data_IF_368070631185
#
_entry.id   IF_368070631185
#
_cell.length_a   1.000
_cell.length_b   1.000
_cell.length_c   1.000
_cell.angle_alpha   90.00
_cell.angle_beta   90.00
_cell.angle_gamma   90.00
#
_symmetry.space_group_name_H-M   'P 1'
#
loop_
_entity.id
_entity.type
_entity.pdbx_description
1 polymer ?
#
# COMPACT_ATOMS: atom_id res chain seq x y z
N UNK A 1 -68.80 -41.53 -27.92
CA UNK A 1 -67.50 -40.65 -27.06
C UNK A 1 -68.07 -39.43 -27.06
N UNK A 2 -68.29 -38.66 -25.89
CA UNK A 2 -68.81 -37.04 -25.48
C UNK A 2 -67.41 -36.05 -25.70
N UNK A 3 -67.43 -35.63 -26.54
CA UNK A 3 -66.35 -34.68 -26.92
C UNK A 3 -66.11 -33.50 -25.46
N UNK A 4 -67.12 -33.26 -25.43
CA UNK A 4 -67.09 -32.41 -23.71
C UNK A 4 -66.51 -32.64 -22.77
N UNK A 5 -66.13 -34.50 -22.33
CA UNK A 5 -65.19 -34.56 -21.65
C UNK A 5 -63.77 -35.48 -21.76
N UNK A 6 -63.76 -35.30 -22.92
CA UNK A 6 -61.74 -34.86 -23.00
C UNK A 6 -61.29 -33.87 -23.42
N UNK A 7 -62.33 -32.58 -23.88
CA UNK A 7 -61.97 -30.95 -23.34
C UNK A 7 -61.84 -30.56 -21.91
N UNK A 8 -62.85 -31.19 -21.00
CA UNK A 8 -62.14 -30.88 -19.63
C UNK A 8 -60.83 -31.65 -19.08
N UNK A 9 -60.49 -33.06 -20.10
CA UNK A 9 -59.36 -33.83 -19.47
C UNK A 9 -58.48 -33.07 -19.98
N UNK A 10 -58.47 -32.39 -21.22
CA UNK A 10 -57.26 -31.73 -21.86
C UNK A 10 -57.01 -30.14 -21.10
N UNK A 11 -57.74 -29.27 -20.55
CA UNK A 11 -57.85 -28.63 -19.33
C UNK A 11 -57.23 -28.79 -18.61
N UNK A 12 -57.34 -29.51 -17.93
CA UNK A 12 -57.24 -30.47 -16.06
C UNK A 12 -55.39 -30.53 -16.80
N UNK A 13 -54.84 -31.21 -17.67
CA UNK A 13 -53.63 -31.59 -18.26
C UNK A 13 -53.03 -30.06 -18.38
N UNK A 14 -53.40 -29.11 -18.80
CA UNK A 14 -52.65 -28.02 -19.56
C UNK A 14 -52.33 -27.49 -18.11
N UNK A 15 -53.44 -27.54 -16.76
CA UNK A 15 -52.90 -27.27 -16.07
C UNK A 15 -51.76 -27.65 -15.05
N UNK A 16 -50.97 -28.74 -15.48
CA UNK A 16 -49.53 -29.65 -14.96
C UNK A 16 -48.65 -29.58 -15.61
N UNK A 17 -49.01 -28.35 -17.24
CA UNK A 17 -47.89 -28.46 -17.69
C UNK A 17 -46.52 -27.63 -16.74
N UNK A 18 -45.43 -27.75 -16.98
CA UNK A 18 -44.13 -27.36 -15.63
C UNK A 18 -44.40 -25.62 -16.81
N UNK A 19 -44.79 -24.83 -16.21
CA UNK A 19 -44.26 -23.43 -16.75
C UNK A 19 -43.25 -22.79 -16.31
N UNK A 20 -42.28 -23.27 -17.54
CA UNK A 20 -40.79 -23.00 -17.53
C UNK A 20 -40.74 -21.39 -17.26
N UNK A 21 -40.84 -21.19 -16.27
CA UNK A 21 -40.41 -19.66 -15.77
C UNK A 21 -38.83 -19.74 -15.81
N UNK A 22 -38.14 -19.16 -16.45
CA UNK A 22 -36.85 -18.53 -16.85
C UNK A 22 -36.65 -17.37 -15.89
N UNK A 23 -36.34 -18.30 -14.80
CA UNK A 23 -35.41 -17.72 -13.04
C UNK A 23 -34.50 -16.85 -13.33
N UNK A 24 -34.89 -15.60 -13.31
CA UNK A 24 -33.16 -15.00 -13.53
C UNK A 24 -32.39 -15.38 -12.43
N UNK A 25 -31.62 -15.89 -12.05
CA UNK A 25 -30.53 -16.01 -11.47
C UNK A 25 -29.06 -14.68 -11.43
N UNK A 26 -28.85 -14.07 -10.24
CA UNK A 26 -27.90 -13.43 -9.72
C UNK A 26 -27.29 -14.40 -9.16
N UNK A 27 -25.94 -14.59 -8.95
CA UNK A 27 -24.83 -15.07 -7.93
C UNK A 27 -23.35 -14.66 -8.19
N UNK A 28 -23.00 -15.30 -6.63
CA UNK A 28 -21.16 -14.80 -6.56
C UNK A 28 -20.72 -15.76 -6.91
N UNK A 29 -19.45 -15.73 -6.60
CA UNK A 29 -18.72 -16.59 -6.76
C UNK A 29 -17.52 -15.92 -5.61
N UNK A 30 -17.58 -16.54 -4.22
CA UNK A 30 -16.59 -16.46 -3.39
C UNK A 30 -15.84 -17.39 -2.50
N UNK A 31 -14.58 -18.08 -3.64
CA UNK A 31 -14.15 -19.28 -3.37
C UNK A 31 -12.97 -19.27 -2.75
N UNK A 32 -12.14 -18.37 -2.44
CA UNK A 32 -11.35 -18.01 -1.91
C UNK A 32 -11.04 -18.14 -0.24
N UNK A 33 -10.57 -18.79 0.54
CA UNK A 33 -10.89 -18.52 1.39
C UNK A 33 -10.02 -17.23 2.77
N UNK A 34 -9.20 -16.62 1.88
CA UNK A 34 -8.97 -15.31 2.21
C UNK A 34 -8.33 -14.94 1.03
N UNK A 35 -9.02 -13.50 0.51
CA UNK A 35 -8.68 -12.35 -0.66
C UNK A 35 -7.89 -11.71 -1.07
N UNK A 36 -6.85 -11.19 -1.50
CA UNK A 36 -5.32 -10.41 -1.24
C UNK A 36 -5.73 -9.20 -2.53
N UNK A 37 -5.13 -8.11 -2.92
CA UNK A 37 -5.32 -7.02 -3.34
C UNK A 37 -5.26 -7.46 -5.03
N UNK A 38 -4.96 -8.76 -5.72
CA UNK A 38 -4.70 -9.16 -6.82
C UNK A 38 -6.01 -9.87 -7.10
N UNK A 39 -6.96 -10.48 -6.33
CA UNK A 39 -8.11 -11.60 -6.14
C UNK A 39 -9.16 -10.85 -6.81
N UNK A 40 -9.93 -12.08 -7.23
CA UNK A 40 -11.04 -11.34 -8.19
C UNK A 40 -12.12 -11.89 -7.38
N UNK A 41 -13.77 -11.48 -7.23
CA UNK A 41 -14.95 -12.03 -7.04
C UNK A 41 -15.67 -11.63 -8.10
N UNK A 42 -16.35 -13.21 -8.76
CA UNK A 42 -17.14 -12.82 -10.15
C UNK A 42 -18.67 -13.37 -9.75
N UNK A 43 -19.90 -12.43 -10.29
CA UNK A 43 -20.67 -12.06 -10.42
C UNK A 43 -21.17 -12.54 -11.77
N UNK A 44 -22.44 -13.59 -11.68
CA UNK A 44 -22.67 -14.27 -12.89
C UNK A 44 -24.20 -14.43 -12.68
N UNK A 45 -24.72 -14.75 -13.94
CA UNK A 45 -26.19 -15.00 -13.32
C UNK A 45 -26.64 -14.94 -15.03
N UNK A 46 -27.90 -15.11 -15.21
CA UNK A 46 -29.02 -14.97 -16.43
C UNK A 46 -29.70 -13.65 -16.01
N UNK A 47 -30.14 -13.27 -17.33
CA UNK A 47 -30.95 -11.84 -16.47
C UNK A 47 -31.98 -11.90 -18.27
N UNK A 48 -33.24 -11.85 -18.42
CA UNK A 48 -34.26 -11.63 -18.99
C UNK A 48 -34.53 -10.02 -19.83
N UNK A 49 -33.85 -9.36 -19.08
CA UNK A 49 -34.08 -7.89 -19.61
C UNK A 49 -32.80 -7.16 -19.36
N UNK A 50 -32.38 -6.11 -19.72
CA UNK A 50 -31.70 -4.92 -19.30
C UNK A 50 -31.76 -5.01 -18.04
N UNK A 51 -30.83 -4.93 -16.74
CA UNK A 51 -31.04 -4.38 -15.47
C UNK A 51 -29.80 -3.90 -14.68
N UNK A 52 -29.64 -2.87 -14.08
CA UNK A 52 -28.30 -2.49 -13.60
C UNK A 52 -28.35 -2.75 -12.23
N UNK A 53 -26.66 -3.56 -11.87
CA UNK A 53 -26.17 -3.85 -11.00
C UNK A 53 -25.57 -3.09 -10.24
N UNK A 54 -26.14 -2.94 -9.18
CA UNK A 54 -25.10 -2.36 -8.34
C UNK A 54 -24.66 -3.03 -7.12
N UNK A 55 -23.19 -2.77 -7.08
CA UNK A 55 -22.07 -3.36 -6.50
C UNK A 55 -21.63 -2.64 -5.46
N UNK A 56 -21.94 -3.25 -4.02
CA UNK A 56 -21.26 -2.30 -2.81
C UNK A 56 -20.25 -3.13 -2.31
N UNK A 57 -19.05 -2.51 -1.86
CA UNK A 57 -18.01 -3.75 -0.67
C UNK A 57 -18.14 -2.62 0.64
N UNK A 58 -18.59 -3.51 1.77
CA UNK A 58 -18.78 -2.75 3.22
C UNK A 58 -17.64 -3.32 3.54
N UNK A 59 -17.06 -2.44 4.69
CA UNK A 59 -15.44 -2.53 4.79
C UNK A 59 -16.19 -3.16 6.60
N UNK A 60 -15.39 -3.87 7.47
CA UNK A 60 -15.14 -4.23 8.29
C UNK A 60 -16.07 -3.78 9.45
N UNK A 61 -15.96 -2.23 9.85
CA UNK A 61 -16.36 -1.24 10.22
C UNK A 61 -18.08 -1.00 9.81
N UNK A 62 -18.22 -1.42 8.99
CA UNK A 62 -19.54 -0.99 8.18
C UNK A 62 -19.67 0.33 7.60
N UNK A 63 -18.37 0.43 6.87
CA UNK A 63 -18.47 2.08 5.61
C UNK A 63 -18.30 0.98 4.49
N UNK A 64 -19.31 1.93 3.81
CA UNK A 64 -19.35 1.51 2.44
C UNK A 64 -17.57 1.94 1.33
N UNK A 65 -16.89 1.01 1.01
CA UNK A 65 -15.87 1.03 0.39
C UNK A 65 -15.55 1.51 -0.88
N UNK A 66 -16.58 0.50 -1.18
CA UNK A 66 -16.92 0.34 -2.83
C UNK A 66 -18.61 0.58 -3.10
N UNK A 67 -18.44 1.71 -4.31
CA UNK A 67 -19.59 1.61 -4.85
C UNK A 67 -19.70 1.94 -5.94
N UNK A 68 -20.55 0.98 -6.83
CA UNK A 68 -20.03 0.29 -8.39
C UNK A 68 -21.58 0.40 -9.15
N UNK A 69 -22.35 1.33 -10.31
CA UNK A 69 -23.47 -0.04 -10.70
C UNK A 69 -22.69 0.25 -12.35
N UNK A 70 -23.16 -1.17 -12.67
CA UNK A 70 -23.04 -1.57 -13.66
C UNK A 70 -24.54 -1.78 -14.96
N UNK A 71 -24.50 -1.37 -15.78
CA UNK A 71 -25.92 -2.19 -16.90
C UNK A 71 -25.59 -3.52 -17.29
N UNK A 72 -26.52 -4.35 -17.41
CA UNK A 72 -25.93 -5.56 -18.04
C UNK A 72 -27.10 -6.23 -18.76
N UNK A 73 -26.97 -6.60 -20.34
CA UNK A 73 -28.14 -6.59 -21.17
C UNK A 73 -28.47 -8.05 -21.19
N UNK A 74 -29.64 -7.98 -21.60
CA UNK A 74 -30.43 -9.70 -21.69
C UNK A 74 -29.55 -10.64 -22.20
N UNK A 75 -29.18 -11.41 -21.12
CA UNK A 75 -28.24 -12.58 -21.82
C UNK A 75 -27.82 -13.14 -20.39
N UNK A 76 -27.04 -14.51 -20.43
CA UNK A 76 -26.27 -14.83 -19.46
C UNK A 76 -24.66 -13.69 -19.65
N UNK A 77 -24.71 -13.09 -18.47
CA UNK A 77 -23.49 -12.66 -18.02
C UNK A 77 -22.29 -12.78 -17.21
N UNK A 78 -21.30 -12.37 -17.03
CA UNK A 78 -20.00 -12.82 -15.91
C UNK A 78 -19.27 -11.01 -15.71
N UNK A 79 -19.10 -10.68 -14.85
CA UNK A 79 -18.68 -9.44 -14.57
C UNK A 79 -17.74 -9.62 -13.06
N UNK A 80 -16.45 -9.22 -13.52
CA UNK A 80 -15.36 -9.08 -12.49
C UNK A 80 -15.51 -8.13 -11.67
N UNK A 81 -15.19 -8.39 -10.47
CA UNK A 81 -14.81 -7.30 -9.35
C UNK A 81 -13.48 -7.27 -8.91
N UNK A 82 -12.35 -6.62 -9.07
CA UNK A 82 -10.98 -6.46 -9.56
C UNK A 82 -10.69 -6.21 -7.65
N UNK A 83 -10.31 -6.14 -6.66
CA UNK A 83 -9.94 -6.13 -5.52
C UNK A 83 -9.51 -5.05 -5.92
N UNK A 84 -8.44 -5.21 -6.82
CA UNK A 84 -7.04 -3.90 -6.92
C UNK A 84 -7.89 -2.74 -6.89
N UNK A 85 -8.56 -2.52 -7.80
CA UNK A 85 -9.43 -1.00 -8.10
C UNK A 85 -10.11 -0.60 -6.66
N UNK A 86 -10.03 -1.13 -5.96
CA UNK A 86 -10.37 -0.16 -4.42
C UNK A 86 -9.53 -0.62 -3.31
N UNK A 87 -10.13 0.88 -2.43
CA UNK A 87 -8.73 0.51 -1.45
C UNK A 87 -9.54 0.30 -0.21
N UNK A 88 -9.16 -0.92 0.15
CA UNK A 88 -9.86 -1.92 1.34
C UNK A 88 -9.17 -1.67 2.78
N UNK A 89 -7.74 -0.94 2.26
CA UNK A 89 -6.91 -0.17 3.57
C UNK A 89 -6.71 -1.35 4.03
N UNK A 90 -7.48 -1.68 5.43
CA UNK A 90 -7.34 -3.01 6.20
C UNK A 90 -7.75 -4.30 5.91
N UNK A 91 -6.90 -5.39 6.46
CA UNK A 91 -7.63 -6.86 7.00
C UNK A 91 -8.42 -7.12 7.59
N UNK A 92 -9.58 -7.76 7.17
CA UNK A 92 -10.78 -8.11 8.06
C UNK A 92 -11.79 -8.63 7.07
N UNK A 93 -13.03 -9.10 7.68
CA UNK A 93 -14.20 -9.75 7.04
C UNK A 93 -15.00 -8.29 6.47
N UNK A 94 -15.08 -8.58 5.14
CA UNK A 94 -16.02 -7.05 3.97
C UNK A 94 -17.21 -8.31 3.48
N UNK A 95 -18.15 -7.52 3.49
CA UNK A 95 -19.05 -7.58 2.86
C UNK A 95 -19.32 -7.33 1.44
N UNK A 96 -19.50 -8.21 0.42
CA UNK A 96 -20.37 -7.77 -0.74
C UNK A 96 -21.15 -8.27 -0.95
N UNK A 97 -21.73 -7.14 -1.32
CA UNK A 97 -23.73 -6.68 -1.77
C UNK A 97 -23.75 -6.46 -3.13
N UNK A 98 -24.98 -7.22 -3.90
CA UNK A 98 -25.01 -6.76 -4.93
C UNK A 98 -27.01 -6.57 -5.35
N UNK A 99 -27.19 -5.72 -5.77
CA UNK A 99 -28.34 -5.34 -5.73
C UNK A 99 -29.30 -5.27 -7.30
N UNK A 100 -29.92 -6.28 -7.43
CA UNK A 100 -30.40 -6.54 -8.86
C UNK A 100 -31.90 -6.40 -8.79
N UNK A 101 -32.49 -5.29 -9.42
CA UNK A 101 -34.17 -5.40 -9.63
C UNK A 101 -35.02 -5.66 -8.13
N UNK A 102 -34.22 -5.41 -7.07
CA UNK A 102 -35.09 -4.79 -5.79
C UNK A 102 -34.95 -5.67 -4.46
N UNK A 103 -33.87 -7.01 -5.69
CA UNK A 103 -33.16 -8.00 -4.83
C UNK A 103 -31.90 -7.71 -4.08
N UNK A 104 -31.65 -8.28 -2.95
CA UNK A 104 -30.26 -8.07 -2.64
C UNK A 104 -29.41 -9.43 -2.48
N UNK A 105 -28.20 -9.77 -2.91
CA UNK A 105 -27.23 -10.77 -2.60
C UNK A 105 -26.33 -10.01 -1.85
N UNK A 106 -25.89 -10.89 -0.56
CA UNK A 106 -24.76 -10.22 0.22
C UNK A 106 -24.27 -11.86 0.20
N UNK A 107 -22.86 -11.42 0.25
CA UNK A 107 -21.77 -12.62 1.02
C UNK A 107 -20.53 -11.82 1.46
N UNK A 108 -20.19 -12.66 2.71
CA UNK A 108 -19.08 -11.86 3.26
C UNK A 108 -17.51 -13.03 2.36
N UNK A 109 -15.91 -11.75 2.93
CA UNK A 109 -14.70 -12.70 2.59
C UNK A 109 -14.13 -11.92 3.54
N UNK A 110 -13.23 -12.94 3.37
CA UNK A 110 -12.12 -11.80 4.14
C UNK A 110 -11.05 -11.88 3.69
N UNK A 111 -10.51 -10.32 3.34
CA UNK A 111 -9.82 -9.84 2.90
C UNK A 111 -8.25 -9.28 3.95
N UNK A 112 -7.54 -9.48 3.07
CA UNK A 112 -6.07 -9.69 3.71
C UNK A 112 -5.41 -8.79 2.85
N UNK A 113 -5.05 -7.71 3.28
CA UNK A 113 -4.62 -6.32 2.59
C UNK A 113 -2.80 -6.44 2.74
N UNK A 114 -2.42 -7.70 3.44
CA UNK A 114 -1.20 -7.65 3.73
C UNK A 114 -0.88 -6.61 4.70
N UNK A 115 -1.44 -6.04 5.49
CA UNK A 115 -0.76 -5.39 6.52
C UNK A 115 -0.68 -6.29 7.84
N UNK A 116 0.23 -6.57 8.57
CA UNK A 116 0.80 -7.58 9.92
C UNK A 116 0.00 -7.02 10.63
N UNK A 117 -1.14 -8.33 11.00
CA UNK A 117 -1.73 -7.63 12.26
C UNK A 117 -1.21 -8.31 13.45
N UNK A 118 0.16 -8.67 13.40
CA UNK A 118 1.15 -8.09 14.56
C UNK A 118 1.48 -6.89 14.06
N UNK A 119 0.93 -6.41 15.36
CA UNK A 119 1.70 -4.69 15.13
C UNK A 119 2.98 -5.43 15.64
N UNK A 120 3.95 -5.13 14.84
CA UNK A 120 5.26 -5.06 15.79
C UNK A 120 5.07 -4.64 16.75
N UNK A 121 5.00 -4.42 18.19
CA UNK A 121 5.28 -3.53 19.11
C UNK A 121 6.40 -2.91 19.03
N UNK A 122 5.80 -1.64 18.08
CA UNK A 122 7.10 -0.66 18.00
C UNK A 122 5.92 0.20 18.94
N UNK A 123 5.86 0.04 20.40
CA UNK A 123 6.22 0.98 21.61
C UNK A 123 7.04 1.78 21.75
N UNK A 124 8.46 1.21 20.01
CA UNK A 124 9.08 2.28 19.60
C UNK A 124 8.29 2.64 18.36
N UNK A 125 7.29 3.95 19.16
CA UNK A 125 6.92 4.88 18.15
C UNK A 125 8.19 5.37 17.75
N UNK A 126 8.28 5.16 16.42
CA UNK A 126 9.80 5.26 16.39
C UNK A 126 10.56 6.90 16.45
N UNK A 127 11.12 7.02 16.79
CA UNK A 127 11.32 8.34 16.70
C UNK A 127 12.17 9.11 15.16
N UNK A 128 11.54 8.82 14.69
CA UNK A 128 12.04 9.40 13.11
C UNK A 128 11.95 10.73 12.95
N UNK A 129 12.97 11.36 13.86
CA UNK A 129 13.10 12.68 13.25
C UNK A 129 12.71 13.23 11.98
N UNK A 130 11.44 13.83 11.73
CA UNK A 130 10.90 14.46 10.72
C UNK A 130 12.32 14.38 9.31
N UNK A 131 11.88 14.78 8.10
CA UNK A 131 12.72 14.82 7.01
C UNK A 131 13.15 16.40 7.15
N UNK A 132 12.47 17.13 7.48
CA UNK A 132 12.95 18.60 7.54
C UNK A 132 14.07 18.52 8.94
N UNK A 133 14.18 17.95 9.92
CA UNK A 133 14.49 17.67 11.50
C UNK A 133 15.86 17.24 11.14
N UNK A 134 15.97 16.41 10.08
CA UNK A 134 17.02 15.66 10.02
C UNK A 134 18.18 16.63 8.75
N UNK A 135 17.24 17.41 7.54
CA UNK A 135 18.08 18.24 7.29
C UNK A 135 18.59 19.67 7.87
N UNK A 136 18.02 19.79 9.16
CA UNK A 136 18.48 20.62 10.31
C UNK A 136 19.84 19.92 10.25
N UNK A 137 19.50 19.03 10.97
CA UNK A 137 20.55 18.34 12.02
C UNK A 137 21.65 18.03 11.06
N UNK A 138 21.90 18.08 9.82
CA UNK A 138 23.05 17.43 8.84
C UNK A 138 23.67 18.96 8.71
N UNK A 139 23.05 19.73 8.03
CA UNK A 139 23.65 21.22 8.31
C UNK A 139 24.06 21.60 9.10
N UNK A 140 23.67 21.27 10.58
CA UNK A 140 24.47 22.08 11.11
C UNK A 140 26.06 21.62 11.83
N UNK A 141 25.79 20.01 11.87
CA UNK A 141 26.73 19.46 11.86
C UNK A 141 27.40 19.61 10.63
N UNK A 142 27.39 19.71 9.71
CA UNK A 142 28.27 20.17 8.64
C UNK A 142 29.34 21.81 8.72
N UNK A 143 28.67 22.82 8.85
CA UNK A 143 29.06 23.52 9.68
C UNK A 143 30.01 23.82 10.94
N UNK A 144 29.83 22.42 12.15
CA UNK A 144 30.52 22.36 13.03
C UNK A 144 32.30 21.86 12.45
N UNK A 145 31.81 20.92 11.38
CA UNK A 145 32.46 20.12 11.16
C UNK A 145 33.76 21.00 10.46
N UNK A 146 33.25 21.90 9.03
CA UNK A 146 34.07 22.79 8.70
C UNK A 146 34.50 23.89 9.46
N UNK A 147 34.34 24.24 10.61
CA UNK A 147 34.59 25.01 11.55
C UNK A 147 36.15 24.55 12.27
N UNK A 148 35.65 23.31 12.82
CA UNK A 148 36.58 22.55 13.37
C UNK A 148 38.05 22.60 12.41
N UNK A 149 37.65 22.57 11.72
CA UNK A 149 39.40 22.22 10.14
C UNK A 149 39.56 23.04 10.15
N UNK A 150 38.87 24.29 9.99
CA UNK A 150 39.53 25.76 9.41
C UNK A 150 40.19 26.16 10.79
N UNK A 151 39.45 25.96 12.35
CA UNK A 151 40.53 26.26 13.57
C UNK A 151 41.65 24.90 13.58
N UNK A 152 41.79 24.38 13.21
CA UNK A 152 43.03 23.43 13.42
C UNK A 152 44.23 23.68 12.50
N UNK A 153 43.47 23.98 11.08
CA UNK A 153 44.51 24.81 9.69
C UNK A 153 45.14 25.58 10.34
N UNK A 154 44.21 26.62 10.79
CA UNK A 154 45.13 28.08 11.56
C UNK A 154 45.73 28.13 12.79
N UNK A 155 45.35 26.94 13.46
CA UNK A 155 46.77 26.50 14.23
C UNK A 155 48.23 25.57 13.53
N UNK A 156 47.81 24.75 12.93
CA UNK A 156 48.82 24.40 11.76
C UNK A 156 49.74 25.18 10.73
N UNK A 157 49.08 26.36 10.44
CA UNK A 157 49.24 27.66 9.89
C UNK A 157 50.55 28.22 9.85
N UNK A 158 50.13 28.58 11.76
CA UNK A 158 50.75 29.80 12.71
C UNK A 158 51.54 29.06 13.30
N UNK A 159 52.56 28.12 12.63
CA UNK A 159 53.74 27.64 13.63
C UNK A 159 54.31 29.05 14.46
N UNK A 160 54.24 28.70 15.72
CA UNK A 160 55.77 29.41 16.33
C UNK A 160 56.88 29.08 16.06
N UNK A 161 58.10 30.35 15.56
CA UNK A 161 59.21 29.64 14.98
C UNK A 161 59.85 29.47 16.70
N UNK A 162 60.45 28.19 16.52
CA UNK A 162 61.17 28.12 17.98
C UNK A 162 62.94 28.53 17.87
N UNK A 163 62.84 28.94 18.83
CA UNK A 163 64.71 29.74 19.25
C UNK A 163 65.43 29.39 18.09
N UNK A 164 65.13 27.65 17.77
CA UNK A 164 65.94 27.30 16.62
C UNK A 164 66.15 27.80 15.13
N UNK A 165 64.73 28.29 14.84
CA UNK A 165 64.41 28.89 13.15
C UNK A 165 64.89 30.41 13.75
N UNK A 166 65.08 31.40 14.81
CA UNK A 166 65.69 32.56 15.27
C UNK A 166 66.60 32.22 15.10
N UNK A 167 67.88 31.36 15.49
CA UNK A 167 69.09 31.95 15.71
C UNK A 167 69.84 31.78 14.43
N UNK A 168 71.04 32.65 14.01
CA UNK A 168 71.80 32.42 13.07
C UNK A 168 72.97 31.88 13.24
N UNK A 169 72.82 30.60 13.17
CA UNK A 169 73.69 29.50 13.70
C UNK A 169 75.21 29.01 12.96
N UNK A 170 75.01 30.07 11.75
CA UNK A 170 76.18 29.85 10.49
C UNK A 170 76.96 30.43 11.41
N UNK A 171 77.34 31.91 11.46
CA UNK A 171 78.68 32.47 11.79
C UNK A 171 78.77 31.17 13.10
N UNK A 172 78.49 30.60 14.17
CA UNK A 172 78.75 30.39 15.46
C UNK A 172 79.96 28.89 15.39
N UNK A 173 79.65 28.17 13.78
CA UNK A 173 80.70 27.31 13.93
C UNK A 173 82.27 27.71 13.55
N UNK A 174 82.26 28.89 12.84
CA UNK A 174 83.59 29.75 12.04
C UNK A 174 84.14 30.05 13.09
N UNK A 175 83.92 30.69 14.30
CA UNK A 175 84.86 31.01 15.49
C UNK A 175 85.05 30.55 15.85
N UNK A 176 84.54 29.27 16.76
CA UNK A 176 84.93 28.07 17.40
C UNK A 176 86.28 27.30 17.00
N UNK A 177 86.38 27.26 15.37
CA UNK A 177 87.13 26.53 14.72
C UNK A 177 88.45 27.59 14.81
N UNK A 178 88.44 28.68 14.37
CA UNK A 178 89.70 29.35 14.82
C UNK A 178 90.38 29.32 15.88
N UNK A 179 89.86 29.17 17.12
CA UNK A 179 90.50 29.42 18.76
C UNK A 179 90.82 28.48 18.87
N UNK A 180 90.82 26.91 18.34
CA UNK A 180 91.53 26.14 18.70
C UNK A 180 92.54 25.77 17.75
N UNK A 181 92.97 25.84 16.71
CA UNK A 181 93.94 25.66 16.13
C UNK A 181 95.33 26.41 16.40
N UNK A 182 95.33 27.63 17.50
CA UNK A 182 96.29 28.52 17.90
C UNK A 182 96.50 28.15 19.17
N UNK A 183 96.13 26.72 19.74
CA UNK A 183 96.99 26.56 21.22
C UNK A 183 97.48 25.15 20.90
N UNK A 184 97.99 24.71 19.37
CA UNK A 184 98.35 23.59 19.40
C UNK A 184 99.87 23.91 18.82
#
# INVERSE_FOLDING_TARGET
>A
MNYKYGVLCGILFLLFLPFNANAESVSMSVDLPIYTKSDIITIYGSITSEITLQISIIGPDGEIVADESVLIASSDFSHSVILSDYDLERSGVHVISVMYDGNQLENEFFYDSGYNVNPMDVSNEHDTISESDQLFIFSISGIVIIGAVIFLARHSIIRKKTEYDTGEWDSKKIVIMKNTILIG
#
